data_IF_746909658292
#
_entry.id   IF_746909658292
#
_cell.length_a   1.000
_cell.length_b   1.000
_cell.length_c   1.000
_cell.angle_alpha   90.00
_cell.angle_beta   90.00
_cell.angle_gamma   90.00
#
_symmetry.space_group_name_H-M   'P 1'
#
loop_
_entity.id
_entity.type
_entity.pdbx_description
1 polymer ?
#
# COMPACT_ATOMS: atom_id res chain seq x y z
N UNK A 1 -1.90 -40.13 -12.30
CA UNK A 1 -1.23 -38.82 -13.07
C UNK A 1 -2.03 -38.41 -14.31
N UNK A 2 -2.37 -39.22 -14.92
CA UNK A 2 -3.18 -38.32 -16.15
C UNK A 2 -4.20 -37.36 -15.73
N UNK A 3 -4.62 -37.40 -14.80
CA UNK A 3 -5.26 -36.33 -13.74
C UNK A 3 -4.43 -34.93 -13.81
N UNK A 4 -3.52 -34.76 -13.86
CA UNK A 4 -2.28 -33.86 -13.74
C UNK A 4 -2.31 -33.14 -14.96
N UNK A 5 -2.46 -33.78 -15.79
CA UNK A 5 -2.01 -33.27 -17.43
C UNK A 5 -2.97 -32.28 -17.95
N UNK A 6 -4.02 -31.90 -17.37
CA UNK A 6 -5.44 -30.38 -17.42
C UNK A 6 -5.26 -29.78 -16.44
N UNK A 7 -4.46 -29.84 -15.61
CA UNK A 7 -4.23 -29.27 -14.17
C UNK A 7 -3.20 -27.62 -14.12
N UNK A 8 -3.59 -26.91 -13.42
CA UNK A 8 -2.66 -25.72 -13.32
C UNK A 8 -1.82 -25.69 -11.59
N UNK A 9 -2.72 -26.75 -10.62
CA UNK A 9 -2.42 -26.56 -9.54
C UNK A 9 -3.00 -27.75 -8.68
N UNK A 10 -1.99 -28.17 -7.65
CA UNK A 10 -2.30 -29.56 -7.12
C UNK A 10 -2.06 -29.36 -5.91
N UNK A 11 -3.28 -29.90 -4.90
CA UNK A 11 -3.24 -29.85 -3.20
C UNK A 11 -3.24 -31.46 -3.22
N UNK A 12 -2.10 -31.72 -2.27
CA UNK A 12 -1.78 -33.50 -1.96
C UNK A 12 -2.30 -33.07 -0.04
N UNK A 13 -3.24 -33.99 -0.50
CA UNK A 13 -3.72 -33.78 1.16
C UNK A 13 -4.78 -35.14 1.81
N UNK A 14 -3.72 -36.31 1.59
CA UNK A 14 -4.23 -37.43 1.67
C UNK A 14 -3.37 -38.00 3.08
N UNK A 15 -4.02 -38.89 3.67
CA UNK A 15 -2.97 -39.77 4.94
C UNK A 15 -1.92 -40.17 4.64
N UNK A 16 -1.96 -40.59 3.57
CA UNK A 16 -0.44 -41.78 2.93
C UNK A 16 0.86 -40.24 2.25
N UNK A 17 1.39 -40.23 3.17
CA UNK A 17 2.78 -39.56 3.07
C UNK A 17 3.08 -40.10 1.47
N UNK A 18 3.33 -41.83 1.19
CA UNK A 18 3.87 -41.76 -0.08
C UNK A 18 3.10 -41.34 -1.54
N UNK A 19 2.31 -41.30 -1.25
CA UNK A 19 0.83 -41.06 -1.98
C UNK A 19 1.32 -39.25 -2.13
N UNK A 20 1.12 -38.23 -1.28
CA UNK A 20 1.70 -37.35 -1.25
C UNK A 20 2.85 -36.77 -2.24
N UNK A 21 3.95 -37.71 -1.40
CA UNK A 21 5.05 -37.34 -2.39
C UNK A 21 4.91 -37.58 -3.61
N UNK A 22 4.47 -39.09 -4.28
CA UNK A 22 4.12 -39.00 -5.70
C UNK A 22 3.70 -38.25 -6.36
N UNK A 23 2.44 -37.57 -5.61
CA UNK A 23 1.72 -36.49 -6.47
C UNK A 23 2.43 -35.21 -6.14
N UNK A 24 3.58 -34.52 -5.75
CA UNK A 24 4.31 -33.50 -5.85
C UNK A 24 5.35 -33.60 -7.10
N UNK A 25 6.07 -35.05 -6.89
CA UNK A 25 7.19 -35.40 -8.39
C UNK A 25 6.08 -35.53 -9.30
N UNK A 26 5.10 -36.01 -9.38
CA UNK A 26 4.45 -35.98 -11.08
C UNK A 26 3.91 -34.51 -11.16
N UNK A 27 3.43 -33.30 -10.40
CA UNK A 27 3.35 -32.08 -10.30
C UNK A 27 4.63 -31.70 -11.09
N UNK A 28 5.75 -31.77 -10.57
CA UNK A 28 7.01 -30.97 -10.34
C UNK A 28 7.59 -31.43 -12.20
N UNK A 29 7.73 -32.59 -12.40
CA UNK A 29 7.85 -32.91 -13.52
C UNK A 29 6.71 -32.13 -14.78
N UNK A 30 5.76 -32.10 -14.43
CA UNK A 30 4.80 -30.98 -15.03
C UNK A 30 5.04 -29.42 -15.37
N UNK A 31 5.72 -28.81 -14.40
CA UNK A 31 5.72 -27.66 -14.01
C UNK A 31 4.15 -27.28 -13.40
N UNK A 32 3.63 -27.83 -12.53
CA UNK A 32 2.77 -27.74 -11.78
C UNK A 32 2.60 -27.19 -10.73
N UNK A 33 2.09 -26.22 -10.50
CA UNK A 33 2.41 -25.54 -9.01
C UNK A 33 1.70 -26.82 -7.71
N UNK A 34 2.29 -27.47 -6.35
CA UNK A 34 1.84 -28.13 -5.84
C UNK A 34 1.79 -27.67 -4.62
N UNK A 35 1.25 -28.16 -3.46
CA UNK A 35 1.35 -27.93 -2.34
C UNK A 35 0.89 -29.16 -1.94
N UNK A 36 1.34 -29.47 -0.39
CA UNK A 36 1.56 -30.63 -0.23
C UNK A 36 1.21 -30.48 1.44
N UNK A 37 0.03 -30.86 2.06
CA UNK A 37 -0.35 -30.10 3.17
C UNK A 37 0.44 -31.10 4.35
N UNK A 38 1.11 -30.05 5.78
CA UNK A 38 1.67 -30.48 6.83
C UNK A 38 3.50 -30.91 6.05
N UNK A 39 3.33 -30.76 4.66
CA UNK A 39 4.63 -31.21 3.92
C UNK A 39 5.85 -30.33 3.25
N UNK A 40 6.04 -28.86 4.07
CA UNK A 40 6.41 -28.15 3.31
C UNK A 40 7.99 -27.88 2.45
N UNK A 41 8.40 -28.86 2.37
CA UNK A 41 9.59 -29.57 1.84
C UNK A 41 9.08 -30.00 0.19
N UNK A 42 8.45 -30.97 0.18
CA UNK A 42 7.60 -31.36 -0.94
C UNK A 42 6.55 -30.46 -1.79
N UNK A 43 6.58 -29.42 -0.95
CA UNK A 43 5.24 -28.38 -1.45
C UNK A 43 5.96 -27.40 -2.56
N UNK A 44 5.66 -26.78 -3.80
CA UNK A 44 6.51 -25.47 -4.67
C UNK A 44 5.57 -24.48 -4.18
N UNK A 45 4.48 -24.50 -3.25
CA UNK A 45 3.93 -23.26 -2.69
C UNK A 45 3.37 -23.46 -1.88
N UNK A 46 2.97 -22.53 -1.11
CA UNK A 46 2.52 -22.73 0.58
C UNK A 46 0.99 -21.89 0.87
N UNK A 47 -0.03 -22.65 0.85
CA UNK A 47 -0.98 -22.33 1.41
C UNK A 47 -1.11 -21.41 2.33
N UNK A 48 -1.76 -19.86 1.91
CA UNK A 48 -2.19 -18.69 2.97
C UNK A 48 -3.33 -18.93 3.92
N UNK A 49 -3.16 -18.65 5.25
CA UNK A 49 -4.43 -18.45 5.75
C UNK A 49 -5.31 -17.11 5.21
N UNK A 50 -6.64 -17.20 4.93
CA UNK A 50 -7.26 -16.39 4.27
C UNK A 50 -7.97 -15.54 5.11
N UNK A 51 -8.34 -14.33 4.99
CA UNK A 51 -9.12 -13.56 5.65
C UNK A 51 -9.94 -13.37 4.16
N UNK A 52 -11.51 -13.97 4.11
CA UNK A 52 -12.17 -13.28 2.60
C UNK A 52 -13.39 -12.68 3.04
N UNK A 53 -13.38 -11.79 1.92
CA UNK A 53 -14.19 -10.13 2.20
C UNK A 53 -14.58 -10.35 0.37
N UNK A 54 -14.64 -11.19 -0.14
CA UNK A 54 -15.19 -11.40 -1.77
C UNK A 54 -15.41 -9.85 -2.29
N UNK A 55 -14.61 -9.32 -3.16
CA UNK A 55 -14.06 -9.44 -4.14
C UNK A 55 -12.56 -8.89 -3.08
N UNK A 56 -12.09 -8.07 -2.28
CA UNK A 56 -11.33 -8.46 -1.15
C UNK A 56 -11.10 -9.27 -0.21
N UNK A 57 -9.72 -9.92 -0.58
CA UNK A 57 -8.97 -10.83 0.01
C UNK A 57 -7.61 -10.52 0.76
N UNK A 58 -7.70 -10.94 1.93
CA UNK A 58 -6.20 -11.08 2.92
C UNK A 58 -5.55 -12.35 3.08
N UNK A 59 -4.45 -12.63 2.91
CA UNK A 59 -3.62 -13.28 2.53
C UNK A 59 -2.23 -13.50 3.58
N UNK A 60 -2.62 -14.28 4.69
CA UNK A 60 -1.23 -14.13 5.91
C UNK A 60 -0.45 -15.77 4.87
N UNK A 61 0.85 -15.46 5.40
CA UNK A 61 1.76 -16.77 5.28
C UNK A 61 3.19 -16.29 5.75
N UNK A 62 3.24 -17.71 6.11
CA UNK A 62 4.83 -17.50 7.09
C UNK A 62 5.94 -18.53 6.21
N UNK A 63 5.26 -18.73 5.24
CA UNK A 63 6.22 -19.36 3.95
C UNK A 63 6.51 -20.80 4.46
N UNK A 64 5.66 -21.23 5.41
CA UNK A 64 5.76 -22.99 6.15
C UNK A 64 6.38 -22.83 7.00
N UNK A 65 7.22 -21.83 7.74
CA UNK A 65 8.33 -22.02 9.15
C UNK A 65 7.31 -21.43 10.01
N UNK A 66 5.44 -21.39 10.36
CA UNK A 66 5.32 -21.41 11.62
C UNK A 66 3.79 -20.77 10.91
N UNK A 67 2.94 -21.68 10.99
CA UNK A 67 1.63 -22.02 10.76
C UNK A 67 0.68 -21.32 11.70
N UNK A 68 1.46 -21.16 13.12
CA UNK A 68 0.26 -21.03 14.85
C UNK A 68 0.67 -19.21 14.58
N UNK A 69 1.79 -18.95 14.11
CA UNK A 69 2.19 -17.42 14.28
C UNK A 69 0.97 -16.86 12.81
N UNK A 70 1.02 -17.22 11.22
CA UNK A 70 0.08 -16.84 10.28
C UNK A 70 -1.38 -17.14 10.86
N UNK A 71 -1.83 -17.94 11.76
CA UNK A 71 -3.04 -17.98 12.49
C UNK A 71 -3.42 -16.93 13.61
N UNK A 72 -2.27 -16.87 13.97
CA UNK A 72 -2.72 -15.79 14.98
C UNK A 72 -2.69 -14.30 14.83
N UNK A 73 -2.25 -14.09 13.52
CA UNK A 73 -1.89 -13.10 12.40
C UNK A 73 -3.23 -12.88 11.78
N UNK A 74 -3.68 -13.86 11.40
CA UNK A 74 -5.01 -13.83 10.43
C UNK A 74 -6.08 -13.30 11.61
N UNK A 75 -6.02 -14.07 12.84
CA UNK A 75 -7.00 -13.99 14.01
C UNK A 75 -7.22 -12.57 14.57
N UNK A 76 -5.95 -11.50 14.54
CA UNK A 76 -5.86 -10.82 15.03
C UNK A 76 -6.81 -9.29 13.14
N UNK A 77 -6.53 -9.91 12.29
CA UNK A 77 -6.46 -8.99 11.12
C UNK A 77 -8.08 -9.52 10.92
N UNK A 78 -8.76 -10.08 11.30
CA UNK A 78 -10.00 -10.85 11.04
C UNK A 78 -10.82 -10.29 12.01
N UNK A 79 -10.11 -9.63 12.93
CA UNK A 79 -10.63 -8.43 14.11
C UNK A 79 -10.60 -7.17 13.55
N UNK A 80 -10.08 -6.63 12.91
CA UNK A 80 -9.63 -5.38 12.46
C UNK A 80 -10.65 -5.09 11.03
N UNK A 81 -10.97 -6.14 10.77
CA UNK A 81 -11.21 -6.09 9.12
C UNK A 81 -13.13 -6.12 8.67
N UNK A 82 -13.58 -5.41 8.51
CA UNK A 82 -15.30 -5.03 8.84
C UNK A 82 -15.62 -5.97 7.60
N UNK A 83 -17.12 -6.95 7.54
CA UNK A 83 -17.40 -7.74 7.08
C UNK A 83 -17.89 -6.88 5.38
N UNK A 84 -18.57 -5.71 5.98
CA UNK A 84 -19.02 -5.02 4.77
C UNK A 84 -17.89 -4.23 3.77
N UNK A 85 -16.46 -4.38 4.01
CA UNK A 85 -15.49 -3.85 3.44
C UNK A 85 -15.97 -4.87 1.48
N UNK A 86 -15.90 -5.97 1.62
CA UNK A 86 -16.51 -6.28 0.10
C UNK A 86 -17.27 -5.98 -0.66
N UNK A 87 -18.63 -5.58 0.37
CA UNK A 87 -19.22 -4.80 -0.24
C UNK A 87 -18.90 -3.65 -1.18
N UNK A 88 -18.37 -3.14 -0.19
CA UNK A 88 -17.33 -1.27 -0.68
C UNK A 88 -16.42 -1.51 -1.91
N UNK A 89 -15.62 -2.76 -2.16
CA UNK A 89 -14.68 -3.15 -3.05
C UNK A 89 -15.91 -3.46 -3.93
N UNK A 90 -16.64 -3.83 -4.14
CA UNK A 90 -17.51 -4.12 -5.09
C UNK A 90 -17.91 -2.96 -5.88
N UNK A 91 -18.57 -1.93 -5.02
CA UNK A 91 -19.25 -1.15 -5.55
C UNK A 91 -18.36 -0.42 -6.29
N UNK A 92 -16.99 0.32 -5.48
CA UNK A 92 -15.58 0.80 -6.17
C UNK A 92 -15.60 0.21 -7.51
N UNK A 93 -15.56 -1.25 -7.41
CA UNK A 93 -15.60 -2.03 -8.88
C UNK A 93 -16.37 -1.26 -9.64
N UNK A 94 -17.56 -0.92 -9.40
CA UNK A 94 -19.24 -0.94 -10.85
C UNK A 94 -18.74 1.26 -10.59
N UNK A 95 -18.19 1.68 -9.57
CA UNK A 95 -17.79 3.31 -9.95
C UNK A 95 -16.13 3.38 -11.34
N UNK A 96 -15.74 2.18 -11.25
CA UNK A 96 -14.17 2.47 -11.73
C UNK A 96 -14.52 2.81 -13.60
N UNK A 97 -15.60 3.35 -14.29
CA UNK A 97 -15.87 3.64 -15.34
C UNK A 97 -16.10 5.00 -15.31
N UNK A 98 -16.96 5.41 -14.58
CA UNK A 98 -17.52 6.83 -13.82
C UNK A 98 -16.43 7.84 -13.56
N UNK A 99 -15.44 6.90 -12.50
CA UNK A 99 -14.54 8.03 -12.07
C UNK A 99 -13.31 8.46 -13.11
N UNK A 100 -13.46 6.95 -14.24
CA UNK A 100 -12.11 7.57 -15.25
C UNK A 100 -12.73 8.85 -15.91
N UNK A 101 -14.04 8.61 -16.18
CA UNK A 101 -14.76 9.84 -16.95
C UNK A 101 -14.37 11.28 -16.57
N UNK A 102 -14.88 11.29 -14.90
CA UNK A 102 -15.05 12.19 -14.23
C UNK A 102 -13.44 12.93 -13.97
N UNK A 103 -12.56 12.07 -13.77
CA UNK A 103 -10.95 12.84 -12.98
C UNK A 103 -10.52 12.63 -13.93
N UNK A 104 -9.91 13.44 -14.74
CA UNK A 104 -8.82 13.32 -15.29
C UNK A 104 -7.73 12.98 -15.34
N UNK A 105 -6.84 13.09 -13.97
CA UNK A 105 -5.72 12.35 -13.28
C UNK A 105 -5.62 11.19 -12.89
N UNK A 106 -4.32 10.54 -12.42
CA UNK A 106 -4.58 9.89 -11.48
C UNK A 106 -4.20 10.26 -10.22
N UNK A 107 -3.74 11.19 -10.15
CA UNK A 107 -4.10 12.02 -8.63
C UNK A 107 -5.23 12.27 -8.05
N UNK A 108 -6.15 12.73 -8.98
CA UNK A 108 -7.64 13.05 -8.74
C UNK A 108 -8.43 11.95 -8.62
N UNK A 109 -8.20 10.95 -9.46
CA UNK A 109 -9.13 9.33 -9.09
C UNK A 109 -8.77 8.89 -7.70
N UNK A 110 -7.51 9.21 -7.58
CA UNK A 110 -6.57 8.53 -6.01
C UNK A 110 -7.57 9.08 -5.50
N UNK A 111 -7.32 10.54 -4.97
CA UNK A 111 -7.99 11.53 -3.62
C UNK A 111 -9.27 11.17 -3.73
N UNK A 112 -10.42 10.82 -5.02
CA UNK A 112 -11.14 10.60 -4.91
C UNK A 112 -11.80 8.85 -4.32
N UNK A 113 -10.89 7.96 -4.40
CA UNK A 113 -11.28 7.08 -3.69
C UNK A 113 -10.39 6.50 -2.36
N UNK A 114 -9.62 7.59 -2.10
CA UNK A 114 -9.32 7.78 -0.87
C UNK A 114 -10.61 8.66 0.39
N UNK A 115 -11.24 9.49 -0.06
CA UNK A 115 -12.28 10.00 0.42
C UNK A 115 -13.61 8.83 0.26
N UNK A 116 -13.76 8.23 -0.76
CA UNK A 116 -14.68 7.31 -0.84
C UNK A 116 -14.55 5.71 0.17
N UNK A 117 -13.36 5.55 0.18
CA UNK A 117 -12.87 4.65 1.35
C UNK A 117 -13.11 4.62 2.70
N UNK A 118 -12.95 6.19 3.33
CA UNK A 118 -12.71 6.44 4.37
C UNK A 118 -14.42 7.02 4.71
N UNK A 119 -15.36 6.87 3.86
CA UNK A 119 -16.50 7.49 4.09
C UNK A 119 -17.41 6.46 4.80
N UNK A 120 -17.60 6.98 6.19
CA UNK A 120 -18.36 6.08 7.30
C UNK A 120 -19.80 5.72 6.66
N UNK A 121 -20.78 7.25 6.28
CA UNK A 121 -22.07 7.03 5.82
C UNK A 121 -22.20 5.87 4.31
N UNK A 122 -21.07 6.17 3.35
CA UNK A 122 -21.33 5.34 2.36
C UNK A 122 -21.27 3.90 2.92
N UNK A 123 -20.15 3.41 3.63
CA UNK A 123 -20.11 2.39 4.46
C UNK A 123 -21.35 2.23 4.62
N UNK A 124 -21.40 2.70 5.85
CA UNK A 124 -22.83 1.81 6.46
C UNK A 124 -24.13 1.95 5.47
N UNK A 125 -24.43 2.91 4.46
CA UNK A 125 -25.11 2.58 3.72
C UNK A 125 -25.35 1.59 2.44
N UNK A 126 -24.12 1.09 2.36
CA UNK A 126 -23.93 -0.11 1.58
C UNK A 126 -24.25 -1.51 2.38
N UNK A 127 -23.85 -1.53 3.96
CA UNK A 127 -23.67 -2.30 5.07
C UNK A 127 -25.76 -2.46 4.81
N UNK A 128 -26.33 -1.80 5.03
CA UNK A 128 -27.73 -1.86 5.47
C UNK A 128 -28.71 -1.89 3.29
N UNK A 129 -27.65 -1.76 2.37
CA UNK A 129 -27.86 -1.79 1.17
C UNK A 129 -29.41 -0.54 0.86
N UNK A 130 -29.29 0.58 1.53
CA UNK A 130 -29.78 1.20 1.12
C UNK A 130 -29.62 2.45 -0.16
N UNK A 131 -29.90 2.12 -1.23
CA UNK A 131 -29.71 2.32 -2.42
C UNK A 131 -29.76 3.64 -2.75
N UNK A 132 -31.02 4.64 -2.23
CA UNK A 132 -30.75 5.82 -1.66
C UNK A 132 -29.55 6.94 -1.20
N UNK A 133 -29.34 6.40 -0.20
CA UNK A 133 -28.42 6.64 0.40
C UNK A 133 -26.97 6.66 -0.19
N UNK A 134 -26.51 5.21 -1.06
CA UNK A 134 -25.88 4.89 -1.58
C UNK A 134 -25.44 6.37 -2.71
N UNK A 135 -26.22 6.29 -3.45
CA UNK A 135 -26.86 7.20 -4.61
C UNK A 135 -26.58 9.00 -4.42
N UNK A 136 -27.00 8.91 -3.49
CA UNK A 136 -26.73 10.69 -2.61
C UNK A 136 -25.63 10.63 -2.07
N UNK A 137 -24.57 10.09 -1.29
CA UNK A 137 -23.40 10.06 -0.80
C UNK A 137 -22.64 9.90 -2.26
N UNK A 138 -22.54 9.02 -2.79
CA UNK A 138 -21.83 8.98 -4.30
C UNK A 138 -22.14 10.45 -5.34
N UNK A 139 -23.19 10.69 -5.19
CA UNK A 139 -22.87 11.79 -6.11
C UNK A 139 -22.63 13.00 -5.36
N UNK A 140 -22.73 13.38 -3.67
CA UNK A 140 -22.09 14.15 -3.55
C UNK A 140 -20.44 14.42 -3.32
N UNK A 141 -19.76 13.08 -3.54
CA UNK A 141 -18.64 12.93 -3.18
C UNK A 141 -17.71 12.89 -4.71
N UNK A 142 -18.79 12.89 -6.12
CA UNK A 142 -18.48 13.13 -7.25
C UNK A 142 -18.05 14.33 -7.28
N UNK A 143 -19.41 14.97 -6.77
CA UNK A 143 -19.23 16.23 -7.27
C UNK A 143 -18.70 17.59 -6.63
N UNK A 144 -18.31 16.93 -5.38
CA UNK A 144 -17.64 17.84 -4.31
C UNK A 144 -15.59 18.22 -4.93
N UNK A 145 -15.46 19.80 -4.94
CA UNK A 145 -14.35 19.55 -5.48
C UNK A 145 -13.36 19.04 -4.49
N UNK A 146 -12.14 18.30 -5.51
CA UNK A 146 -10.78 18.18 -5.25
C UNK A 146 -9.97 19.04 -4.72
N UNK A 147 -9.69 19.16 -3.86
CA UNK A 147 -8.51 20.32 -3.69
C UNK A 147 -7.61 19.69 -4.03
N UNK A 148 -7.03 20.59 -5.35
CA UNK A 148 -6.18 20.61 -6.20
C UNK A 148 -5.13 21.49 -5.61
N UNK A 149 -4.97 22.00 -4.11
CA UNK A 149 -3.48 22.54 -3.71
C UNK A 149 -2.77 21.50 -3.33
N UNK A 150 -1.44 21.78 -3.73
CA UNK A 150 -0.37 20.93 -3.15
C UNK A 150 0.28 21.58 -2.21
N UNK A 151 0.52 20.42 -1.87
CA UNK A 151 1.05 20.60 0.17
C UNK A 151 2.64 20.25 0.33
N UNK A 152 3.58 20.92 0.89
CA UNK A 152 4.44 19.90 1.54
C UNK A 152 4.97 20.18 2.65
N UNK A 153 5.23 18.84 3.11
CA UNK A 153 5.31 18.60 4.62
C UNK A 153 6.60 17.97 5.47
N UNK A 154 7.33 18.51 5.82
CA UNK A 154 8.43 18.27 6.22
C UNK A 154 8.43 17.09 7.18
N UNK A 155 9.21 16.20 7.02
CA UNK A 155 8.66 14.48 8.18
C UNK A 155 10.79 14.49 8.79
N UNK A 156 10.40 14.22 9.60
CA UNK A 156 12.04 14.06 10.50
C UNK A 156 12.06 12.05 10.50
N UNK A 157 13.31 11.76 9.74
CA UNK A 157 13.13 10.30 10.21
C UNK A 157 13.92 10.07 11.16
N UNK A 158 13.92 10.62 12.33
CA UNK A 158 14.84 10.39 13.54
C UNK A 158 16.16 10.23 13.05
N UNK A 159 16.81 8.75 14.05
CA UNK A 159 18.31 8.34 13.93
C UNK A 159 18.45 7.42 12.92
N UNK A 160 17.14 6.49 12.63
CA UNK A 160 17.23 5.63 11.75
C UNK A 160 16.33 4.76 11.62
N UNK A 161 16.18 4.42 13.07
CA UNK A 161 15.24 3.13 13.31
C UNK A 161 13.58 3.78 12.82
N UNK A 162 13.15 3.19 12.31
CA UNK A 162 11.93 2.95 11.89
C UNK A 162 10.88 2.73 13.27
N UNK A 163 10.92 2.63 13.68
CA UNK A 163 10.23 2.22 15.14
C UNK A 163 10.35 3.68 15.76
N UNK A 164 10.60 4.74 15.93
CA UNK A 164 10.78 6.07 16.35
C UNK A 164 10.00 7.22 15.30
N UNK A 165 9.59 6.49 14.26
CA UNK A 165 8.99 7.50 13.22
C UNK A 165 7.82 7.91 14.03
N UNK A 166 7.34 9.11 14.17
CA UNK A 166 6.00 9.65 14.76
C UNK A 166 5.14 8.94 14.06
N UNK A 167 3.87 8.79 14.37
CA UNK A 167 2.21 8.31 13.84
C UNK A 167 2.46 9.42 13.07
N UNK A 168 2.41 10.38 12.90
CA UNK A 168 2.05 12.00 12.20
C UNK A 168 2.83 11.55 10.48
N UNK A 169 4.38 11.26 11.08
CA UNK A 169 5.28 11.07 10.04
C UNK A 169 5.10 10.00 9.31
N UNK A 170 4.85 8.67 9.82
CA UNK A 170 4.11 7.63 9.06
C UNK A 170 3.16 7.63 8.04
N UNK A 171 2.15 8.46 8.48
CA UNK A 171 0.98 8.76 7.98
C UNK A 171 0.91 9.52 6.62
N UNK A 172 1.92 10.66 6.65
CA UNK A 172 2.15 11.14 5.58
C UNK A 172 3.15 10.85 5.05
N UNK A 173 4.36 9.72 5.09
CA UNK A 173 5.30 9.09 4.08
C UNK A 173 4.50 8.35 3.55
N UNK A 174 3.36 7.41 3.87
CA UNK A 174 2.33 6.80 3.04
C UNK A 174 1.22 7.10 2.57
N UNK A 175 0.86 8.72 2.52
CA UNK A 175 -0.04 9.18 1.63
C UNK A 175 0.87 10.24 0.73
N UNK A 176 2.28 9.98 0.59
CA UNK A 176 2.72 11.00 -0.21
C UNK A 176 3.12 10.69 -1.60
N UNK A 177 2.87 11.38 -3.11
CA UNK A 177 3.01 11.43 -3.94
C UNK A 177 4.81 11.46 -4.57
N UNK A 178 5.24 12.38 -3.57
CA UNK A 178 6.61 12.54 -4.16
C UNK A 178 7.30 12.60 -2.36
N UNK A 179 8.11 11.44 -2.06
CA UNK A 179 9.10 11.80 -1.66
C UNK A 179 10.42 12.47 -1.63
N UNK A 180 11.26 13.31 -1.22
CA UNK A 180 12.21 13.96 -1.59
C UNK A 180 12.84 13.78 -0.14
N UNK A 181 14.13 13.19 -0.46
CA UNK A 181 15.21 12.66 0.65
C UNK A 181 16.69 12.62 0.41
N UNK A 182 17.12 12.66 1.21
CA UNK A 182 18.26 12.28 1.72
C UNK A 182 19.23 11.59 2.05
N UNK A 183 20.88 10.97 1.80
CA UNK A 183 20.84 9.90 2.58
C UNK A 183 21.28 9.61 4.16
N UNK A 184 20.95 10.49 4.85
CA UNK A 184 20.62 10.02 6.45
C UNK A 184 19.26 9.22 6.35
N UNK A 185 18.47 9.14 5.80
CA UNK A 185 17.08 8.08 5.88
C UNK A 185 17.46 7.15 5.56
N UNK A 186 17.42 6.08 6.58
CA UNK A 186 17.45 4.81 6.62
C UNK A 186 16.59 3.83 5.53
N UNK A 187 17.35 2.80 5.04
CA UNK A 187 16.15 1.89 4.20
C UNK A 187 14.42 1.10 4.99
N UNK A 188 15.26 1.28 6.21
CA UNK A 188 13.89 1.10 7.39
C UNK A 188 12.76 1.78 6.66
N UNK A 189 13.06 3.28 6.75
CA UNK A 189 11.54 3.83 6.58
C UNK A 189 11.67 4.22 5.48
N UNK A 190 12.73 4.34 4.22
CA UNK A 190 11.99 4.07 2.78
C UNK A 190 11.48 3.22 2.69
N UNK A 191 11.72 2.08 3.24
CA UNK A 191 10.38 0.86 2.94
C UNK A 191 9.03 0.98 3.61
N UNK A 192 8.67 2.05 4.11
CA UNK A 192 7.73 2.34 4.54
C UNK A 192 7.10 3.60 3.83
N UNK A 193 7.58 3.59 2.74
CA UNK A 193 7.63 5.00 1.76
C UNK A 193 6.16 4.07 0.62
N UNK A 194 5.07 4.72 0.61
CA UNK A 194 4.33 3.97 -0.41
C UNK A 194 4.99 3.20 -1.62
N UNK A 195 4.87 2.04 -2.76
CA UNK A 195 5.49 1.97 -3.59
C UNK A 195 5.15 2.52 -5.21
N UNK A 196 4.30 3.38 -4.84
CA UNK A 196 4.05 3.94 -5.92
C UNK A 196 4.40 5.78 -6.13
N UNK A 197 4.77 5.84 -5.01
CA UNK A 197 5.36 7.17 -4.81
C UNK A 197 6.98 7.99 -5.40
N UNK A 198 6.85 8.85 -6.22
CA UNK A 198 7.53 8.98 -6.89
C UNK A 198 9.02 9.25 -5.45
N UNK A 199 10.18 9.23 -5.94
CA UNK A 199 11.18 8.79 -5.07
C UNK A 199 12.04 9.78 -5.65
N UNK A 200 12.62 10.86 -4.57
CA UNK A 200 13.87 12.26 -5.48
C UNK A 200 14.59 11.86 -4.19
N UNK A 201 15.26 11.36 -4.98
CA UNK A 201 16.83 11.90 -4.21
C UNK A 201 17.94 12.92 -4.11
N UNK A 202 18.10 14.07 -2.91
CA UNK A 202 18.47 15.12 -2.98
C UNK A 202 20.08 14.99 -2.11
N UNK A 203 20.51 13.84 -1.84
CA UNK A 203 21.38 13.89 -0.76
C UNK A 203 22.55 13.58 -1.50
N UNK A 204 24.13 14.11 -0.74
CA UNK A 204 25.20 13.74 -1.47
C UNK A 204 25.68 12.54 -1.96
N UNK A 205 26.49 12.33 -3.18
CA UNK A 205 26.37 10.83 -3.62
C UNK A 205 28.27 11.16 -3.84
N UNK A 206 28.63 10.16 -3.85
CA UNK A 206 30.38 9.70 -3.98
C UNK A 206 30.59 10.63 -5.69
N UNK A 207 31.35 11.26 -5.76
CA UNK A 207 31.89 12.03 -7.13
C UNK A 207 30.76 12.92 -8.16
N UNK A 208 29.60 13.33 -7.14
CA UNK A 208 28.44 14.32 -7.78
C UNK A 208 28.40 15.41 -6.96
N UNK A 209 28.15 16.34 -7.93
CA UNK A 209 27.79 17.65 -6.85
C UNK A 209 26.87 17.38 -6.27
N UNK A 210 26.36 18.03 -5.37
CA UNK A 210 25.89 17.83 -3.85
C UNK A 210 24.28 18.98 -4.44
N UNK A 211 23.22 18.50 -4.34
CA UNK A 211 22.04 19.38 -5.19
C UNK A 211 22.12 20.85 -3.83
N UNK A 212 22.09 21.97 -4.57
CA UNK A 212 21.89 23.20 -3.79
C UNK A 212 20.91 23.14 -2.99
N UNK A 213 20.64 23.59 -1.61
CA UNK A 213 19.57 24.05 -1.21
C UNK A 213 18.25 24.87 -1.66
N UNK A 214 18.70 25.70 -2.53
CA UNK A 214 17.91 26.54 -3.62
C UNK A 214 17.13 25.39 -4.55
N UNK A 215 18.36 24.50 -5.19
CA UNK A 215 17.78 23.84 -6.12
C UNK A 215 16.50 22.43 -5.26
N UNK A 216 16.99 21.97 -4.20
CA UNK A 216 15.74 21.50 -3.37
C UNK A 216 14.63 21.58 -3.19
N UNK A 217 14.61 23.57 -2.68
CA UNK A 217 13.33 23.87 -2.46
C UNK A 217 12.44 23.98 -3.63
N UNK A 218 13.17 24.30 -4.58
CA UNK A 218 12.08 24.29 -6.58
C UNK A 218 12.05 23.29 -6.47
N UNK A 219 12.52 22.29 -6.14
CA UNK A 219 12.13 20.70 -6.67
C UNK A 219 10.49 20.43 -5.74
N UNK A 220 10.41 20.81 -4.64
CA UNK A 220 9.79 21.02 -3.22
C UNK A 220 8.62 21.54 -4.06
N UNK A 221 8.49 23.12 -4.48
CA UNK A 221 7.63 23.93 -5.25
C UNK A 221 6.96 23.32 -6.34
N UNK A 222 7.90 23.22 -7.57
CA UNK A 222 7.62 22.46 -8.47
C UNK A 222 6.46 21.36 -8.31
N UNK A 223 6.90 20.78 -7.42
CA UNK A 223 6.14 19.59 -7.47
C UNK A 223 4.46 19.44 -6.47
N UNK A 224 4.60 20.58 -5.99
CA UNK A 224 3.63 21.14 -5.07
C UNK A 224 2.73 21.84 -5.83
N UNK A 225 3.60 22.36 -6.74
CA UNK A 225 2.51 23.18 -7.74
C UNK A 225 1.53 22.40 -8.26
N UNK A 226 2.31 21.26 -8.95
CA UNK A 226 1.72 20.26 -9.35
C UNK A 226 0.78 19.30 -8.72
N UNK A 227 0.32 19.74 -7.80
CA UNK A 227 -0.93 19.33 -6.72
C UNK A 227 -0.80 18.38 -5.94
N UNK A 228 0.63 18.22 -6.20
CA UNK A 228 1.21 16.63 -5.27
C UNK A 228 1.42 16.87 -3.97
N UNK A 229 0.92 15.95 -3.16
CA UNK A 229 1.41 15.34 -1.65
C UNK A 229 2.81 15.58 -1.35
N UNK A 230 3.88 16.52 -1.25
CA UNK A 230 5.38 16.39 -0.91
C UNK A 230 5.86 16.31 0.06
N UNK A 231 6.43 14.98 0.68
CA UNK A 231 7.11 14.64 1.62
C UNK A 231 8.24 15.28 1.36
N UNK A 232 8.60 16.25 2.46
CA UNK A 232 10.59 16.42 2.40
C UNK A 232 11.06 15.58 3.78
N UNK A 233 11.47 13.95 3.58
CA UNK A 233 11.97 13.34 4.31
C UNK A 233 13.22 13.54 4.88
N UNK A 234 13.94 13.70 5.98
CA UNK A 234 15.23 14.48 6.42
C UNK A 234 15.78 13.37 7.53
N UNK A 235 16.92 12.92 8.06
CA UNK A 235 17.51 12.31 8.54
C UNK A 235 17.52 13.35 9.91
N UNK A 236 16.99 12.76 11.33
CA UNK A 236 16.62 13.96 12.20
C UNK A 236 15.59 14.62 12.75
N UNK A 237 15.91 15.59 12.94
CA UNK A 237 15.00 16.46 13.23
C UNK A 237 15.38 17.67 12.37
N UNK A 238 14.21 18.24 10.77
CA UNK A 238 14.37 19.06 9.93
C UNK A 238 14.62 20.42 10.51
N UNK A 239 14.43 20.53 11.81
CA UNK A 239 14.76 22.12 12.05
C UNK A 239 16.52 21.94 13.02
N UNK A 240 16.63 20.86 13.31
CA UNK A 240 17.83 21.00 14.17
C UNK A 240 19.46 20.59 12.84
N UNK A 241 20.08 21.63 12.44
CA UNK A 241 20.71 21.26 11.82
C UNK A 241 20.56 21.12 10.12
N UNK A 242 19.08 21.01 9.99
CA UNK A 242 18.55 20.23 9.11
C UNK A 242 18.18 21.45 7.60
N UNK A 243 18.03 22.60 8.24
CA UNK A 243 17.73 23.61 7.08
C UNK A 243 16.33 24.02 6.96
N UNK A 244 15.29 23.00 7.85
CA UNK A 244 13.86 23.28 7.26
C UNK A 244 13.41 24.14 7.64
N UNK A 245 14.17 25.33 8.32
CA UNK A 245 13.50 26.85 8.19
C UNK A 245 13.38 27.47 6.98
N UNK A 246 14.57 27.52 6.21
CA UNK A 246 14.93 27.69 4.68
C UNK A 246 13.83 27.30 3.64
N UNK A 247 13.60 26.14 3.96
CA UNK A 247 12.56 25.31 2.94
C UNK A 247 11.26 25.69 3.29
N UNK A 248 11.02 25.92 4.66
CA UNK A 248 9.52 26.12 5.15
C UNK A 248 9.30 28.30 4.31
N UNK A 249 10.31 28.90 4.30
CA UNK A 249 10.37 29.92 4.56
C UNK A 249 10.28 30.16 2.90
N UNK A 250 10.66 29.89 1.77
CA UNK A 250 10.88 29.63 0.36
C UNK A 250 9.24 28.93 0.10
N UNK A 251 9.11 28.27 0.58
CA UNK A 251 7.37 27.54 0.39
C UNK A 251 6.36 28.45 0.74
N UNK A 252 6.21 29.11 2.04
CA UNK A 252 5.49 29.98 2.28
C UNK A 252 5.14 31.24 1.38
N UNK A 253 6.75 31.57 0.87
CA UNK A 253 6.92 32.84 0.28
C UNK A 253 5.99 32.85 -1.47
N UNK A 254 5.94 31.54 -2.08
CA UNK A 254 5.91 31.25 -3.58
C UNK A 254 4.16 30.79 -3.29
#
# INVERSE_FOLDING_TARGET
ESLLDTCWLAIAATDDDALNQRVSEAAEARRIFCNVVDAPKAASFIMPSIIDRSPLMVAVSSGGTSPVLARLLREKLESLLPLHLGQVAKYAGQLRGRVKQQFATMGERRRFWEKLFVNDRLAQSLANNDQKAITETTEQLINEPLDHRGEVVLVGAGPGDAGLLTLKGLQQIQQADVVVYDRLVSDDIMNLVRRDADRVFVGKRAGYHCVPQEEINQILLREAQKGKRVVRLKGGDPFIFGRGGEELETLCNA
#
